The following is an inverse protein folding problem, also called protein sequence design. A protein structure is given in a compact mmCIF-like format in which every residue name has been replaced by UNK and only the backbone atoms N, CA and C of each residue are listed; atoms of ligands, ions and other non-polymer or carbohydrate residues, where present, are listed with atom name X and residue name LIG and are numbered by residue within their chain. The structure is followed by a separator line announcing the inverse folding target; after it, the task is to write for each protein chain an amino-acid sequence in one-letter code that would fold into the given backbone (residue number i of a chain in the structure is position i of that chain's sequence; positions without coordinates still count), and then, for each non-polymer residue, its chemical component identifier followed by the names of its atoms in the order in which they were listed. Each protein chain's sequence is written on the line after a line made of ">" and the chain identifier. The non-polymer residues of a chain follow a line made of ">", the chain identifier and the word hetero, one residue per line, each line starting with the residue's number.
data_IF_844183769082
#
_entry.id   IF_844183769082
#
_cell.length_a   1.000
_cell.length_b   1.000
_cell.length_c   1.000
_cell.angle_alpha   90.00
_cell.angle_beta   90.00
_cell.angle_gamma   90.00
#
_symmetry.space_group_name_H-M   'P 1'
#
loop_
_entity.id
_entity.type
_entity.pdbx_description
1 polymer ?
#
# COMPACT_ATOMS: atom_id res chain seq x y z
N UNK A 1 -13.07 35.34 30.17
CA UNK A 1 -12.27 35.47 29.29
C UNK A 1 -12.04 34.69 28.48
N UNK A 2 -12.05 34.43 27.02
CA UNK A 2 -11.96 32.97 26.56
C UNK A 2 -10.53 32.54 26.51
N UNK A 3 -9.30 32.54 27.33
CA UNK A 3 -8.06 32.47 27.23
C UNK A 3 -6.99 32.56 26.21
N UNK A 4 -7.94 33.04 24.96
CA UNK A 4 -7.40 33.22 23.43
C UNK A 4 -6.23 34.26 23.37
N UNK A 5 -5.16 34.34 22.56
CA UNK A 5 -4.36 35.76 22.07
C UNK A 5 -5.17 36.26 21.09
N UNK A 6 -4.72 37.56 21.14
CA UNK A 6 -5.61 38.78 20.63
C UNK A 6 -5.66 38.55 19.12
N UNK A 7 -4.66 37.87 18.08
CA UNK A 7 -4.56 37.40 17.17
C UNK A 7 -5.11 36.85 16.39
N UNK A 8 -5.20 35.16 17.33
CA UNK A 8 -6.58 33.96 17.55
C UNK A 8 -7.98 34.96 17.29
N UNK A 9 -8.37 35.81 17.79
CA UNK A 9 -9.29 36.25 17.64
C UNK A 9 -10.03 37.56 16.95
N UNK A 10 -8.98 38.32 15.98
CA UNK A 10 -8.81 38.84 14.40
C UNK A 10 -9.28 37.62 13.77
N UNK A 11 -8.31 36.85 13.77
CA UNK A 11 -7.99 36.06 12.65
C UNK A 11 -9.41 35.01 12.54
N UNK A 12 -10.25 34.50 13.99
CA UNK A 12 -11.50 34.04 13.91
C UNK A 12 -12.34 35.24 13.04
N UNK A 13 -12.66 36.30 13.66
CA UNK A 13 -13.47 36.97 12.95
C UNK A 13 -13.53 37.50 11.48
N UNK A 14 -11.88 37.75 11.35
CA UNK A 14 -12.24 37.53 9.73
C UNK A 14 -12.01 36.80 9.05
N UNK A 15 -12.35 35.75 9.08
CA UNK A 15 -12.50 34.46 8.57
C UNK A 15 -13.96 33.99 9.00
N UNK A 16 -14.76 34.85 9.82
CA UNK A 16 -16.06 34.62 9.56
C UNK A 16 -16.80 35.67 8.93
N UNK A 17 -16.27 37.05 8.65
CA UNK A 17 -16.59 37.72 7.90
C UNK A 17 -16.31 37.73 6.61
N UNK A 18 -15.35 36.56 6.45
CA UNK A 18 -15.30 36.38 5.05
C UNK A 18 -16.07 35.40 3.94
N UNK A 19 -16.31 34.18 5.42
CA UNK A 19 -16.77 32.94 5.14
C UNK A 19 -17.69 32.34 5.83
N UNK A 20 -18.95 33.38 6.25
CA UNK A 20 -19.60 33.06 7.15
C UNK A 20 -19.42 31.60 7.91
N UNK A 21 -20.97 31.15 7.86
CA UNK A 21 -20.82 29.92 8.86
C UNK A 21 -19.27 28.70 8.21
N UNK A 22 -19.15 28.86 7.30
CA UNK A 22 -18.20 27.70 6.23
C UNK A 22 -16.94 28.00 6.98
N UNK A 23 -16.61 29.31 7.92
CA UNK A 23 -15.23 29.31 8.69
C UNK A 23 -15.61 28.43 9.72
N UNK A 24 -16.03 28.06 10.68
CA UNK A 24 -16.58 27.14 11.23
C UNK A 24 -16.31 25.69 11.33
N UNK A 25 -15.57 25.26 10.02
CA UNK A 25 -15.38 23.86 9.51
C UNK A 25 -13.51 23.82 10.25
N UNK A 26 -13.84 22.65 11.04
CA UNK A 26 -12.44 22.22 11.10
C UNK A 26 -11.97 21.56 10.56
N UNK A 27 -10.58 22.18 10.53
CA UNK A 27 -9.58 21.71 9.08
C UNK A 27 -8.12 20.65 9.60
N UNK A 28 -8.24 19.32 10.12
CA UNK A 28 -7.24 19.06 10.54
C UNK A 28 -6.14 18.98 10.13
N UNK A 29 -5.12 19.63 10.81
CA UNK A 29 -3.77 19.59 9.89
C UNK A 29 -3.36 18.86 8.94
N UNK A 30 -2.72 19.15 7.39
CA UNK A 30 -2.34 18.23 6.71
C UNK A 30 -1.39 17.48 7.01
N UNK A 31 -1.52 15.61 7.51
CA UNK A 31 -0.41 15.22 7.75
C UNK A 31 1.35 15.33 7.23
N UNK A 32 2.42 14.28 7.90
CA UNK A 32 2.97 14.08 6.64
C UNK A 32 2.99 14.53 5.30
N UNK A 33 3.33 14.60 4.06
CA UNK A 33 3.68 14.51 2.95
C UNK A 33 3.76 12.97 2.44
N UNK A 34 3.17 12.44 1.37
CA UNK A 34 3.56 11.09 1.28
C UNK A 34 5.19 11.51 0.70
N UNK A 35 5.87 10.08 0.94
CA UNK A 35 7.67 10.29 0.26
C UNK A 35 7.07 9.80 -1.50
N UNK A 36 6.27 8.89 -1.93
CA UNK A 36 6.14 9.13 -3.26
C UNK A 36 5.03 10.20 -3.82
N UNK A 37 5.43 10.56 -4.55
CA UNK A 37 4.49 11.64 -5.35
C UNK A 37 3.58 11.08 -6.00
N UNK A 38 2.73 11.54 -6.73
CA UNK A 38 1.15 10.51 -7.02
C UNK A 38 1.44 10.14 -8.45
N UNK A 39 2.71 10.24 -9.37
CA UNK A 39 3.17 10.08 -10.97
C UNK A 39 4.24 8.78 -10.48
N UNK A 40 4.95 8.78 -9.50
CA UNK A 40 5.95 7.85 -8.88
C UNK A 40 4.92 6.65 -8.52
N UNK A 41 3.78 6.95 -7.76
CA UNK A 41 3.11 5.85 -7.14
C UNK A 41 2.39 5.21 -8.52
N UNK A 42 1.45 5.89 -9.53
CA UNK A 42 1.77 5.34 -10.64
C UNK A 42 2.39 4.34 -11.94
N UNK A 43 3.84 5.07 -11.38
CA UNK A 43 4.73 4.37 -12.19
C UNK A 43 4.95 2.95 -11.47
N UNK A 44 5.35 2.97 -10.27
CA UNK A 44 5.58 2.12 -9.58
C UNK A 44 4.10 0.85 -9.85
N UNK A 45 3.36 0.99 -9.89
CA UNK A 45 1.80 0.27 -10.05
C UNK A 45 2.17 -0.39 -11.47
N UNK A 46 2.66 0.40 -12.35
CA UNK A 46 2.78 -0.26 -13.55
C UNK A 46 3.93 -1.43 -13.27
N UNK A 47 4.85 -1.00 -12.53
CA UNK A 47 5.88 -2.26 -12.85
C UNK A 47 5.50 -3.27 -11.82
N UNK A 48 5.19 -3.18 -10.42
CA UNK A 48 4.39 -3.90 -9.68
C UNK A 48 3.11 -4.98 -10.17
N UNK A 49 1.82 -4.39 -11.41
CA UNK A 49 1.38 -4.91 -12.49
C UNK A 49 2.19 -6.04 -13.36
N UNK A 50 3.04 -5.91 -13.95
CA UNK A 50 4.62 -6.20 -14.44
C UNK A 50 5.04 -7.71 -13.52
N UNK A 51 5.89 -8.59 -14.36
CA UNK A 51 6.43 -9.72 -13.69
C UNK A 51 7.89 -8.70 -13.30
N UNK A 52 7.96 -9.57 -11.53
CA UNK A 52 9.48 -8.93 -11.79
C UNK A 52 10.94 -9.24 -12.45
N UNK A 53 10.86 -9.90 -13.57
CA UNK A 53 11.47 -10.57 -14.26
C UNK A 53 11.85 -9.03 -15.41
N UNK A 54 10.46 -8.22 -15.10
CA UNK A 54 11.06 -7.20 -16.56
C UNK A 54 11.64 -6.03 -15.66
N UNK A 55 11.72 -6.50 -14.47
CA UNK A 55 12.69 -5.37 -13.61
C UNK A 55 13.97 -5.68 -13.48
N UNK A 56 14.51 -6.77 -14.07
CA UNK A 56 15.89 -7.48 -14.04
C UNK A 56 15.53 -8.39 -12.83
N UNK A 57 14.69 -8.80 -12.02
CA UNK A 57 14.89 -10.08 -10.84
C UNK A 57 14.06 -11.18 -11.33
N UNK A 58 15.27 -12.24 -10.98
CA UNK A 58 14.73 -13.95 -11.36
C UNK A 58 13.81 -14.05 -10.73
N UNK A 59 13.18 -13.84 -9.84
CA UNK A 59 12.13 -14.29 -9.01
C UNK A 59 10.36 -14.55 -9.68
N UNK A 60 9.49 -15.45 -9.49
CA UNK A 60 8.76 -15.46 -10.37
C UNK A 60 7.24 -14.80 -9.06
N UNK A 61 7.56 -13.87 -8.84
CA UNK A 61 6.76 -12.73 -7.44
C UNK A 61 7.54 -11.80 -7.18
N UNK A 62 6.31 -10.72 -7.09
CA UNK A 62 7.42 -9.50 -6.26
C UNK A 62 7.26 -9.91 -4.70
N UNK A 63 8.11 -9.61 -4.20
CA UNK A 63 8.45 -9.17 -2.59
C UNK A 63 8.37 -7.87 -2.12
N UNK A 64 8.45 -7.67 -0.69
CA UNK A 64 8.64 -6.30 -0.22
C UNK A 64 9.92 -5.97 -0.77
N UNK A 65 10.98 -6.77 -0.10
CA UNK A 65 12.46 -5.87 -0.11
C UNK A 65 12.87 -5.63 -1.67
N UNK A 66 12.19 -6.42 -2.82
CA UNK A 66 12.36 -6.57 -4.11
C UNK A 66 11.76 -5.06 -4.52
N UNK A 67 10.64 -4.59 -3.71
CA UNK A 67 9.71 -3.68 -4.39
C UNK A 67 10.42 -2.38 -3.70
N UNK A 68 11.50 -2.51 -2.15
CA UNK A 68 12.15 -1.29 -1.40
C UNK A 68 13.20 -1.35 -2.26
N UNK A 69 14.00 -2.03 -3.23
CA UNK A 69 15.01 -1.68 -3.79
C UNK A 69 14.96 -1.19 -5.12
N UNK A 70 13.64 -1.41 -5.84
CA UNK A 70 12.87 -0.99 -7.31
C UNK A 70 12.39 0.30 -6.60
N UNK A 71 12.11 0.82 -5.64
CA UNK A 71 11.97 2.27 -5.52
C UNK A 71 13.59 3.11 -5.02
N UNK A 72 14.22 2.16 -4.39
CA UNK A 72 15.75 2.92 -4.29
C UNK A 72 16.33 3.41 -5.36
N UNK A 73 16.24 2.20 -6.66
CA UNK A 73 17.09 2.86 -7.72
C UNK A 73 16.54 3.62 -8.64
N UNK A 74 15.34 3.09 -8.78
CA UNK A 74 14.21 4.51 -9.40
C UNK A 74 14.63 5.73 -9.02
N UNK A 75 13.83 5.74 -8.02
CA UNK A 75 13.38 7.12 -7.04
C UNK A 75 14.50 7.63 -6.25
N UNK A 76 15.13 6.93 -5.46
CA UNK A 76 16.03 7.28 -4.51
C UNK A 76 15.54 7.16 -3.26
N UNK A 77 14.38 6.74 -2.89
CA UNK A 77 13.78 7.07 -1.57
C UNK A 77 14.05 5.72 -0.77
N UNK A 78 14.15 5.74 0.69
CA UNK A 78 14.71 4.46 1.24
C UNK A 78 12.87 4.52 1.76
N UNK A 79 12.25 3.30 2.04
CA UNK A 79 11.17 2.72 2.47
C UNK A 79 11.63 1.70 3.55
N UNK A 80 11.05 1.69 4.67
CA UNK A 80 10.68 0.27 5.25
C UNK A 80 9.74 -0.51 5.13
N UNK A 81 10.31 -1.73 4.89
CA UNK A 81 9.13 -2.88 4.18
C UNK A 81 7.86 -2.97 4.84
N UNK A 82 7.90 -2.76 6.26
CA UNK A 82 6.64 -2.68 6.81
C UNK A 82 5.78 -1.85 6.40
N UNK A 83 6.53 -0.44 6.11
CA UNK A 83 5.45 0.23 5.50
C UNK A 83 4.90 0.56 4.14
N UNK A 84 6.05 -0.50 3.08
CA UNK A 84 5.98 -0.30 1.82
C UNK A 84 4.44 -1.72 1.74
N UNK A 85 4.41 -2.79 2.91
CA UNK A 85 2.88 -3.61 2.74
C UNK A 85 2.00 -2.21 2.77
N UNK A 86 1.58 -1.62 4.00
CA UNK A 86 0.64 -0.45 3.87
C UNK A 86 0.23 0.00 2.57
N UNK A 87 1.24 0.58 2.02
CA UNK A 87 1.88 1.53 0.75
C UNK A 87 0.44 0.92 -0.18
N UNK A 88 1.08 -0.51 -0.67
CA UNK A 88 0.79 -1.13 -1.93
C UNK A 88 -0.47 -1.85 -1.51
N UNK A 89 -0.98 -1.88 -0.29
CA UNK A 89 -2.28 -1.84 0.13
C UNK A 89 -3.23 -0.85 -0.05
N UNK A 90 -2.83 0.43 0.55
CA UNK A 90 -3.60 1.70 0.11
C UNK A 90 -3.48 2.08 -1.57
N UNK A 91 -2.23 1.53 -1.97
CA UNK A 91 -2.67 1.39 -3.94
C UNK A 91 -3.77 0.08 -4.52
N UNK A 92 -4.53 -0.38 -4.11
CA UNK A 92 -5.28 -1.47 -4.27
C UNK A 92 -4.63 -3.09 -4.54
N UNK A 93 -2.91 -3.39 -4.59
CA UNK A 93 -2.67 -4.39 -4.05
C UNK A 93 -3.30 -5.33 -3.25
N UNK A 94 -3.42 -6.53 -3.72
CA UNK A 94 -3.57 -7.88 -2.47
C UNK A 94 -2.55 -8.71 -2.34
N UNK A 95 -2.11 -9.33 -1.16
CA UNK A 95 -0.85 -9.95 -0.83
C UNK A 95 -1.07 -11.33 -1.85
N UNK A 96 -0.13 -11.60 -2.34
CA UNK A 96 -0.16 -12.83 -3.01
C UNK A 96 0.68 -14.01 -2.73
N UNK A 97 0.77 -15.04 -2.15
CA UNK A 97 1.03 -15.98 -1.64
C UNK A 97 1.51 -17.10 -2.29
N UNK A 98 2.79 -16.77 -3.12
CA UNK A 98 3.06 -18.33 -4.00
C UNK A 98 2.47 -19.53 -3.44
N UNK A 99 2.09 -20.36 -4.05
CA UNK A 99 1.18 -21.73 -4.19
C UNK A 99 2.38 -22.06 -4.32
N UNK A 100 2.82 -23.16 -3.62
CA UNK A 100 3.96 -24.19 -3.61
C UNK A 100 3.26 -25.74 -3.39
N UNK A 101 3.48 -26.27 -4.92
CA UNK A 101 2.84 -27.24 -4.99
C UNK A 101 4.37 -27.91 -4.65
N UNK A 102 4.42 -28.99 -3.63
CA UNK A 102 5.14 -30.21 -3.52
C UNK A 102 5.23 -30.86 -4.84
N UNK A 103 6.45 -30.96 -5.53
CA UNK A 103 6.89 -31.70 -6.80
C UNK A 103 6.88 -33.00 -6.17
N UNK A 104 6.76 -34.28 -5.61
CA UNK A 104 6.36 -35.24 -4.47
C UNK A 104 4.98 -35.44 -4.93
N UNK A 105 4.00 -34.47 -4.81
CA UNK A 105 2.33 -35.00 -5.66
C UNK A 105 2.34 -35.66 -6.41
N UNK A 106 1.77 -36.76 -6.43
CA UNK A 106 1.75 -37.70 -7.71
C UNK A 106 0.07 -37.82 -7.43
N UNK A 107 -0.45 -37.01 -8.97
CA UNK A 107 -1.56 -36.84 -9.04
C UNK A 107 -2.30 -38.19 -8.94
N UNK A 108 -1.95 -38.99 -9.74
CA UNK A 108 -2.32 -40.28 -10.12
C UNK A 108 -2.86 -41.33 -8.59
N UNK A 109 -1.75 -40.93 -7.86
CA UNK A 109 -2.18 -41.61 -6.43
C UNK A 109 -3.31 -40.72 -5.76
N UNK A 110 -3.67 -39.57 -6.35
CA UNK A 110 -4.80 -38.81 -5.47
C UNK A 110 -5.89 -39.17 -5.81
N UNK A 111 -5.69 -39.36 -7.33
CA UNK A 111 -6.99 -39.74 -8.25
C UNK A 111 -7.44 -41.04 -8.03
N UNK A 112 -6.37 -41.64 -7.04
CA UNK A 112 -6.91 -43.58 -6.83
C UNK A 112 -7.48 -43.26 -5.31
N UNK A 113 -6.92 -42.15 -4.35
CA UNK A 113 -6.95 -42.05 -3.15
C UNK A 113 -8.84 -41.56 -3.12
N UNK A 114 -9.33 -40.61 -3.86
CA UNK A 114 -10.75 -39.72 -4.07
C UNK A 114 -11.52 -41.37 -4.41
N UNK A 115 -11.21 -42.30 -5.61
CA UNK A 115 -11.90 -42.87 -5.95
C UNK A 115 -12.08 -43.85 -4.98
N UNK A 116 -11.36 -44.11 -4.23
CA UNK A 116 -11.12 -45.71 -3.48
C UNK A 116 -11.56 -45.38 -1.94
N UNK A 117 -11.48 -44.02 -1.55
CA UNK A 117 -11.52 -43.65 0.27
C UNK A 117 -12.51 -43.28 0.49
N UNK A 118 -14.40 -43.14 0.97
CA UNK A 118 -15.11 -41.87 1.38
C UNK A 118 -14.68 -42.24 2.90
N UNK A 119 -14.67 -40.32 3.25
CA UNK A 119 -14.30 -40.56 4.64
C UNK A 119 -15.58 -41.24 5.72
N UNK A 120 -14.88 -42.18 6.30
CA UNK A 120 -16.25 -42.56 7.19
C UNK A 120 -16.54 -41.87 7.97
N UNK A 121 -17.98 -40.83 8.56
CA UNK A 121 -18.22 -40.16 9.27
C UNK A 121 -18.28 -40.79 10.44
#
# INVERSE_FOLDING_TARGET
>A
MLGLGEQTVRDYRNQYLFKGMASFVYKSPPGRPSKLTKTQRQQLAAWVKGRPQDSGDTSGCWNTPMIQDLIWREFGVEYNPHYLATLLKNMGFAYQKARFVSDHLNEAKRLEWRRTRRPKI
#
